data_IF_797018716270
#
_entry.id   IF_797018716270
#
_cell.length_a   1.000
_cell.length_b   1.000
_cell.length_c   1.000
_cell.angle_alpha   90.00
_cell.angle_beta   90.00
_cell.angle_gamma   90.00
#
_symmetry.space_group_name_H-M   'P 1'
#
loop_
_entity.id
_entity.type
_entity.pdbx_description
1 polymer ?
#
# COMPACT_ATOMS: atom_id res chain seq x y z
N UNK A 1 -1.39 21.96 -16.98
CA UNK A 1 -2.06 21.14 -17.02
C UNK A 1 -2.27 20.94 -15.48
N UNK A 2 -2.78 21.17 -14.22
CA UNK A 2 -2.37 20.80 -12.80
C UNK A 2 -3.54 20.62 -12.07
N UNK A 3 -4.29 20.64 -12.76
CA UNK A 3 -6.52 20.62 -12.01
C UNK A 3 -7.18 19.54 -11.90
N UNK A 4 -6.81 18.35 -12.78
CA UNK A 4 -7.56 17.63 -13.19
C UNK A 4 -7.44 16.07 -11.66
N UNK A 5 -5.92 15.98 -11.49
CA UNK A 5 -5.23 15.11 -10.19
C UNK A 5 -6.01 16.04 -8.68
N UNK A 6 -6.17 17.16 -8.93
CA UNK A 6 -6.52 17.61 -7.78
C UNK A 6 -8.66 17.34 -7.24
N UNK A 7 -8.94 17.42 -8.20
CA UNK A 7 -10.62 17.02 -8.18
C UNK A 7 -10.88 15.89 -7.95
N UNK A 8 -9.98 14.40 -8.61
CA UNK A 8 -9.81 13.30 -8.10
C UNK A 8 -9.94 13.12 -7.09
N UNK A 9 -8.84 13.81 -6.21
CA UNK A 9 -8.52 13.28 -4.91
C UNK A 9 -9.68 14.14 -3.62
N UNK A 10 -10.26 14.46 -4.59
CA UNK A 10 -11.48 15.26 -3.61
C UNK A 10 -12.76 14.71 -3.18
N UNK A 11 -13.08 13.92 -4.68
CA UNK A 11 -13.94 12.90 -4.71
C UNK A 11 -13.85 11.61 -3.82
N UNK A 12 -12.58 11.05 -3.90
CA UNK A 12 -12.32 9.96 -2.63
C UNK A 12 -12.71 10.21 -1.39
N UNK A 13 -12.18 11.73 -1.30
CA UNK A 13 -12.10 12.37 0.31
C UNK A 13 -13.39 12.91 1.02
N UNK A 14 -14.73 12.49 0.06
CA UNK A 14 -16.49 13.08 0.45
C UNK A 14 -16.69 11.82 0.40
N UNK A 15 -16.83 10.64 -0.02
CA UNK A 15 -17.25 9.31 0.19
C UNK A 15 -17.00 8.99 2.01
N UNK A 16 -18.61 8.65 2.30
CA UNK A 16 -17.89 8.20 3.84
C UNK A 16 -17.09 6.63 3.84
N UNK A 17 -16.48 6.55 5.07
CA UNK A 17 -15.82 5.63 5.70
C UNK A 17 -16.37 4.24 5.30
N UNK A 18 -17.52 4.17 5.68
CA UNK A 18 -18.18 2.94 5.36
C UNK A 18 -18.45 2.72 3.40
N UNK A 19 -18.48 3.51 2.85
CA UNK A 19 -18.72 3.52 1.10
C UNK A 19 -17.04 3.12 0.54
N UNK A 20 -15.95 3.70 1.11
CA UNK A 20 -14.88 3.39 0.69
C UNK A 20 -14.16 2.10 0.89
N UNK A 21 -14.78 1.32 2.26
CA UNK A 21 -14.74 0.16 2.95
C UNK A 21 -15.20 -1.04 1.82
N UNK A 22 -16.58 -0.35 1.30
CA UNK A 22 -17.07 -1.49 0.71
C UNK A 22 -16.92 -1.70 -0.62
N UNK A 23 -15.97 -0.69 -1.10
CA UNK A 23 -15.78 -0.62 -2.50
C UNK A 23 -14.56 -0.81 -2.42
N UNK A 24 -13.66 -1.31 -1.27
CA UNK A 24 -12.43 -2.18 -1.10
C UNK A 24 -13.01 -3.37 -1.04
N UNK A 25 -13.71 -4.16 -0.32
CA UNK A 25 -14.45 -5.36 -0.14
C UNK A 25 -14.71 -5.75 -1.40
N UNK A 26 -15.27 -4.79 -2.52
CA UNK A 26 -15.67 -5.32 -3.86
C UNK A 26 -14.79 -5.62 -4.52
N UNK A 27 -13.27 -4.30 -4.36
CA UNK A 27 -12.15 -4.50 -5.59
C UNK A 27 -11.48 -6.14 -5.06
N UNK A 28 -11.16 -6.03 -3.27
CA UNK A 28 -10.87 -7.77 -2.94
C UNK A 28 -11.61 -8.70 -3.72
N UNK A 29 -13.03 -8.82 -3.45
CA UNK A 29 -13.88 -9.98 -3.75
C UNK A 29 -13.63 -10.55 -5.42
N UNK A 30 -13.81 -9.38 -6.38
CA UNK A 30 -14.20 -9.20 -7.85
C UNK A 30 -13.05 -9.10 -8.67
N UNK A 31 -11.97 -8.62 -8.38
CA UNK A 31 -10.73 -8.43 -9.06
C UNK A 31 -9.21 -8.99 -8.54
N UNK A 32 -9.05 -8.96 -7.44
CA UNK A 32 -7.91 -9.86 -6.53
C UNK A 32 -8.16 -11.01 -6.56
N UNK A 33 -9.23 -11.40 -5.60
CA UNK A 33 -8.73 -13.22 -5.53
C UNK A 33 -8.72 -13.85 -6.86
N UNK A 34 -10.14 -13.53 -7.62
CA UNK A 34 -10.25 -14.27 -9.14
C UNK A 34 -8.74 -14.11 -10.02
N UNK A 35 -8.29 -13.10 -10.03
CA UNK A 35 -6.83 -12.98 -10.50
C UNK A 35 -6.10 -14.03 -9.84
N UNK A 36 -5.97 -14.02 -8.69
CA UNK A 36 -4.93 -14.50 -7.34
C UNK A 36 -5.17 -16.19 -7.81
N UNK A 37 -6.63 -16.56 -7.76
CA UNK A 37 -6.78 -18.00 -8.01
C UNK A 37 -6.52 -18.47 -9.26
N UNK A 38 -6.70 -17.29 -10.67
CA UNK A 38 -6.55 -18.11 -11.78
C UNK A 38 -4.76 -18.06 -11.98
N UNK A 39 -4.57 -16.99 -11.21
CA UNK A 39 -2.71 -17.51 -11.51
C UNK A 39 -2.22 -18.95 -10.93
N UNK A 40 -2.86 -18.95 -9.15
CA UNK A 40 -2.85 -20.19 -8.67
C UNK A 40 -2.75 -21.56 -9.28
N UNK A 41 -4.02 -21.55 -10.52
CA UNK A 41 -4.66 -22.71 -11.23
C UNK A 41 -3.33 -23.01 -12.43
N UNK A 42 -3.31 -21.96 -13.20
CA UNK A 42 -2.46 -21.85 -14.01
C UNK A 42 -0.61 -21.69 -13.97
N UNK A 43 -0.04 -21.63 -12.33
CA UNK A 43 0.77 -21.88 -11.98
C UNK A 43 1.23 -23.22 -11.72
N UNK A 44 0.52 -23.59 -10.94
CA UNK A 44 0.29 -25.13 -10.05
C UNK A 44 0.86 -26.32 -11.20
N UNK A 45 0.33 -25.99 -12.35
CA UNK A 45 0.80 -27.02 -13.78
C UNK A 45 2.54 -27.22 -13.74
N UNK A 46 2.76 -25.93 -14.00
CA UNK A 46 4.37 -25.40 -14.11
C UNK A 46 5.40 -25.88 -12.81
N UNK A 47 4.49 -25.76 -12.06
CA UNK A 47 5.34 -25.82 -10.69
C UNK A 47 5.58 -27.92 -10.84
N UNK A 48 4.26 -28.25 -11.24
CA UNK A 48 4.30 -29.75 -11.15
C UNK A 48 5.40 -30.41 -12.04
N UNK A 49 4.97 -29.91 -12.90
CA UNK A 49 5.65 -30.21 -14.07
C UNK A 49 7.25 -30.07 -13.98
N UNK A 50 7.75 -29.15 -13.61
CA UNK A 50 9.20 -29.11 -13.18
C UNK A 50 9.71 -29.65 -11.85
N UNK A 51 9.11 -29.87 -11.23
CA UNK A 51 9.25 -30.75 -9.82
C UNK A 51 9.61 -32.20 -10.34
N UNK A 52 8.46 -32.51 -11.48
CA UNK A 52 8.72 -34.09 -11.92
C UNK A 52 9.57 -34.56 -12.96
N UNK A 53 9.78 -33.50 -13.65
CA UNK A 53 10.92 -33.44 -14.88
C UNK A 53 12.36 -33.44 -13.83
N UNK A 54 12.51 -32.51 -12.97
CA UNK A 54 13.41 -32.27 -11.88
C UNK A 54 14.85 -31.26 -13.36
N UNK A 55 14.19 -30.44 -13.89
CA UNK A 55 14.62 -30.06 -14.93
C UNK A 55 15.91 -28.78 -14.65
N UNK A 56 16.98 -29.97 -14.68
CA UNK A 56 18.39 -29.46 -14.33
C UNK A 56 18.58 -28.23 -15.52
N UNK A 57 19.44 -27.55 -14.80
CA UNK A 57 19.68 -26.54 -15.90
C UNK A 57 21.19 -26.86 -16.74
N UNK A 58 20.77 -27.42 -18.19
CA UNK A 58 21.43 -27.46 -19.07
C UNK A 58 22.54 -26.29 -18.96
N UNK A 59 23.12 -25.61 -18.18
CA UNK A 59 24.16 -24.87 -17.68
C UNK A 59 25.23 -25.61 -16.68
N UNK A 60 26.23 -25.79 -16.84
CA UNK A 60 26.83 -26.65 -16.15
C UNK A 60 27.41 -26.39 -14.79
N UNK A 61 26.10 -26.45 -14.29
CA UNK A 61 26.27 -26.30 -12.49
C UNK A 61 25.09 -27.02 -12.05
N UNK A 62 24.62 -27.51 -12.72
CA UNK A 62 23.18 -28.78 -11.96
C UNK A 62 22.08 -27.12 -10.56
N UNK A 63 22.30 -26.29 -10.85
CA UNK A 63 21.14 -25.45 -10.12
C UNK A 63 19.61 -25.80 -10.64
N UNK A 64 18.79 -25.99 -9.75
CA UNK A 64 17.70 -26.53 -9.79
C UNK A 64 16.88 -25.23 -9.83
N UNK A 65 15.86 -25.55 -10.85
CA UNK A 65 15.01 -24.13 -10.97
C UNK A 65 13.59 -24.25 -10.66
N UNK A 66 13.21 -25.38 -10.04
CA UNK A 66 11.37 -25.34 -9.45
C UNK A 66 11.45 -24.71 -8.47
N UNK A 67 12.39 -24.23 -7.68
CA UNK A 67 12.34 -23.47 -6.28
C UNK A 67 11.58 -22.38 -6.68
N UNK A 68 12.47 -21.09 -8.04
CA UNK A 68 12.15 -20.26 -8.34
C UNK A 68 10.45 -20.40 -9.15
N UNK A 69 10.26 -21.29 -9.80
CA UNK A 69 8.93 -21.80 -10.29
C UNK A 69 7.86 -22.10 -9.59
N UNK A 70 8.18 -22.13 -7.76
CA UNK A 70 7.47 -22.49 -6.52
C UNK A 70 7.20 -21.39 -6.13
N UNK A 71 8.16 -20.53 -5.68
CA UNK A 71 7.47 -18.99 -5.40
C UNK A 71 6.86 -18.38 -6.29
N UNK A 72 6.01 -18.20 -7.41
CA UNK A 72 4.86 -18.03 -8.05
C UNK A 72 3.61 -18.56 -7.14
N UNK A 73 3.46 -20.12 -7.43
CA UNK A 73 2.09 -19.94 -6.55
C UNK A 73 2.12 -19.84 -5.52
N UNK A 74 3.22 -20.15 -4.08
CA UNK A 74 3.43 -19.21 -3.11
C UNK A 74 3.33 -18.16 -2.65
N UNK A 75 3.70 -17.49 -3.70
CA UNK A 75 3.55 -15.73 -3.66
C UNK A 75 2.19 -15.20 -3.87
N UNK A 76 1.25 -15.91 -4.62
CA UNK A 76 0.05 -15.89 -4.73
C UNK A 76 -1.02 -16.54 -3.82
N UNK A 77 -0.94 -17.34 -3.20
CA UNK A 77 -1.07 -18.24 -2.29
C UNK A 77 -1.18 -17.31 -0.83
N UNK A 78 -0.41 -16.94 -0.60
CA UNK A 78 0.61 -15.79 0.17
C UNK A 78 -0.69 -14.52 0.11
N UNK A 79 -0.77 -13.77 -0.68
CA UNK A 79 -2.11 -12.64 -1.42
C UNK A 79 -3.11 -13.01 -1.11
N UNK A 80 -3.61 -14.21 -1.44
CA UNK A 80 -4.94 -15.13 -1.29
C UNK A 80 -5.28 -14.46 0.05
N UNK A 81 -4.38 -15.19 0.76
CA UNK A 81 -4.39 -15.19 2.44
C UNK A 81 -4.95 -13.88 3.26
N UNK A 82 -3.49 -12.61 2.16
CA UNK A 82 -3.58 -11.83 2.91
C UNK A 82 -4.91 -10.67 2.66
N UNK A 83 -5.42 -11.04 1.27
CA UNK A 83 -6.35 -10.72 1.20
C UNK A 83 -7.60 -10.65 1.95
N UNK A 84 -7.90 -11.85 1.96
CA UNK A 84 -9.18 -12.83 2.99
C UNK A 84 -8.83 -12.23 4.58
N UNK A 85 -7.68 -12.18 4.83
CA UNK A 85 -7.36 -11.49 6.50
C UNK A 85 -7.75 -10.32 5.88
N UNK A 86 -7.70 -9.35 5.29
CA UNK A 86 -8.12 -8.07 5.22
C UNK A 86 -9.53 -7.95 4.73
N UNK A 87 -10.19 -8.65 3.92
CA UNK A 87 -11.63 -8.82 3.90
C UNK A 87 -12.45 -9.20 5.48
N UNK A 88 -11.84 -9.74 6.25
CA UNK A 88 -12.41 -9.90 7.63
C UNK A 88 -12.14 -8.82 8.50
N UNK A 89 -10.95 -7.89 8.46
CA UNK A 89 -11.41 -6.31 8.92
C UNK A 89 -12.13 -5.39 8.62
N UNK A 90 -12.38 -5.39 7.13
CA UNK A 90 -13.29 -5.10 6.54
C UNK A 90 -15.14 -5.20 6.62
N UNK A 91 -14.56 -6.83 7.19
CA UNK A 91 -16.27 -6.82 7.59
C UNK A 91 -16.42 -6.29 9.00
N UNK A 92 -15.86 -6.80 9.70
CA UNK A 92 -15.85 -6.52 10.84
C UNK A 92 -15.73 -4.71 11.81
N UNK A 93 -15.11 -4.12 10.65
CA UNK A 93 -15.90 -2.57 10.19
C UNK A 93 -16.93 -2.48 10.39
N UNK A 94 -17.48 -3.18 8.94
CA UNK A 94 -18.78 -2.22 8.59
C UNK A 94 -19.80 -3.50 9.74
N UNK A 95 -19.31 -3.98 10.90
CA UNK A 95 -20.40 -4.84 12.07
C UNK A 95 -19.92 -4.07 13.07
N UNK A 96 -19.31 -2.68 12.98
CA UNK A 96 -18.75 -1.61 14.07
C UNK A 96 -18.41 -2.39 14.88
N UNK A 97 -17.13 -3.91 14.65
CA UNK A 97 -16.71 -4.66 15.94
C UNK A 97 -15.13 -4.59 15.40
N UNK A 98 -14.82 -3.70 14.65
CA UNK A 98 -13.54 -3.88 14.12
C UNK A 98 -13.10 -2.43 14.21
N UNK A 99 -11.70 -2.28 14.09
CA UNK A 99 -10.75 -1.02 13.89
C UNK A 99 -10.72 -0.50 12.07
N UNK A 100 -10.75 0.65 11.70
CA UNK A 100 -11.02 0.91 10.31
C UNK A 100 -9.74 1.00 9.81
N UNK A 101 -10.12 -0.15 8.62
CA UNK A 101 -8.98 -1.26 7.72
C UNK A 101 -7.65 -0.64 7.28
N UNK A 102 -8.73 0.50 6.81
CA UNK A 102 -8.42 1.75 5.80
C UNK A 102 -7.37 2.60 5.60
N UNK A 103 -6.98 2.65 7.27
CA UNK A 103 -6.43 4.05 8.20
C UNK A 103 -4.92 3.41 8.12
N UNK A 104 -4.60 4.39 7.66
CA UNK A 104 -2.83 4.91 7.40
C UNK A 104 -3.00 4.58 8.92
N UNK A 105 -1.75 3.69 9.86
CA UNK A 105 -1.23 3.97 10.75
C UNK A 105 0.25 4.44 10.26
N UNK A 106 0.48 5.70 10.73
CA UNK A 106 1.60 6.40 10.10
C UNK A 106 1.06 7.86 9.53
N UNK A 107 -0.57 8.08 9.37
CA UNK A 107 -0.98 9.28 8.83
C UNK A 107 -0.70 10.87 9.22
N UNK A 108 0.09 10.53 10.54
CA UNK A 108 -0.06 11.59 11.24
C UNK A 108 1.74 12.12 10.90
N UNK A 109 2.22 11.34 9.40
CA UNK A 109 3.50 12.00 8.81
C UNK A 109 3.30 13.12 7.76
N UNK A 110 2.57 13.01 6.75
CA UNK A 110 2.71 14.24 5.42
C UNK A 110 2.32 15.62 5.88
N UNK A 111 0.70 15.34 6.06
CA UNK A 111 0.11 16.48 6.95
C UNK A 111 0.81 17.44 7.69
N UNK A 112 0.73 16.72 9.01
CA UNK A 112 1.42 17.15 10.26
C UNK A 112 3.14 17.33 9.84
N UNK A 113 3.58 16.61 9.17
CA UNK A 113 4.95 17.26 9.56
C UNK A 113 5.39 18.16 8.39
N UNK A 114 4.84 18.54 7.38
CA UNK A 114 4.27 19.75 6.72
C UNK A 114 4.19 20.83 7.38
N UNK A 115 2.97 20.39 8.18
CA UNK A 115 2.49 22.24 9.35
C UNK A 115 3.76 22.15 10.08
N UNK A 116 4.06 21.15 10.34
CA UNK A 116 5.26 21.33 11.69
C UNK A 116 6.40 22.16 10.87
N UNK A 117 6.73 21.53 9.59
CA UNK A 117 7.56 22.22 9.27
C UNK A 117 7.97 23.73 8.47
N UNK A 118 6.22 24.12 8.04
CA UNK A 118 6.11 25.53 7.98
C UNK A 118 6.15 26.63 9.14
N UNK A 119 5.26 25.62 10.80
CA UNK A 119 5.61 26.39 12.03
C UNK A 119 7.12 26.46 12.22
N UNK A 120 8.04 25.68 11.91
CA UNK A 120 9.67 25.97 12.06
C UNK A 120 10.36 27.08 11.04
N UNK A 121 9.58 26.39 9.98
CA UNK A 121 10.21 27.96 9.19
C UNK A 121 9.93 29.20 9.48
N UNK A 122 8.78 29.59 9.58
CA UNK A 122 8.33 30.53 10.34
C UNK A 122 9.04 31.64 11.47
N UNK A 123 8.85 30.53 12.37
CA UNK A 123 9.58 30.95 13.52
C UNK A 123 10.84 31.02 13.45
N UNK A 124 11.84 30.22 12.21
CA UNK A 124 12.99 30.93 12.20
C UNK A 124 13.30 31.99 11.40
N UNK A 125 12.07 32.10 10.56
CA UNK A 125 12.08 33.70 9.95
C UNK A 125 12.16 34.96 10.85
N UNK A 126 10.76 34.71 11.88
CA UNK A 126 10.62 35.79 12.51
C UNK A 126 11.69 36.32 13.94
N UNK A 127 12.47 35.48 14.42
CA UNK A 127 13.55 35.18 14.76
C UNK A 127 14.77 35.84 14.25
N UNK A 128 15.13 35.33 13.05
CA UNK A 128 15.80 36.32 12.26
C UNK A 128 15.61 37.98 11.95
N UNK A 129 14.23 38.36 11.87
CA UNK A 129 13.90 39.44 11.17
C UNK A 129 13.92 40.22 12.82
N UNK A 130 13.33 39.69 14.00
CA UNK A 130 13.70 40.44 15.14
C UNK A 130 14.87 40.44 15.70
N UNK A 131 16.20 39.95 15.19
CA UNK A 131 17.96 39.69 15.65
C UNK A 131 18.40 40.69 13.89
N UNK A 132 17.67 40.93 13.50
CA UNK A 132 18.09 42.06 11.95
C UNK A 132 17.08 43.59 12.87
N UNK A 133 16.28 43.68 13.25
CA UNK A 133 15.85 45.04 13.62
C UNK A 133 16.78 44.92 15.09
N UNK A 134 17.32 44.67 16.00
CA UNK A 134 17.67 44.93 17.57
C UNK A 134 18.67 45.10 16.59
N UNK A 135 19.74 44.78 15.48
CA UNK A 135 20.89 45.42 15.08
C UNK A 135 21.08 46.74 14.93
N UNK A 136 19.96 46.96 14.10
CA UNK A 136 19.81 48.45 13.29
C UNK A 136 19.31 49.23 14.35
N UNK A 137 18.12 49.61 15.40
CA UNK A 137 17.96 50.09 16.75
C UNK A 137 19.10 50.55 17.08
N UNK A 138 20.34 49.57 17.27
CA UNK A 138 20.90 50.24 18.06
C UNK A 138 22.42 50.77 18.06
N UNK A 139 22.00 52.15 16.79
CA UNK A 139 22.77 53.46 16.16
C UNK A 139 22.72 54.61 16.53
#
# INVERSE_FOLDING_TARGET
MKNEHVRVDILSSRLSRRKQIWIEVFGVLFFLLPACVLILVLSWPVFTESWLTGEQSSNSGGLVRWPVKLLIPVGFALLVLAGVAHLIKCVAFLLGRGEDPLRREGARSAEEELAEEIAREAQAREAAALAAAARDGGR
#
